data_IF_591683414874
#
_entry.id   IF_591683414874
#
_cell.length_a   1.000
_cell.length_b   1.000
_cell.length_c   1.000
_cell.angle_alpha   90.00
_cell.angle_beta   90.00
_cell.angle_gamma   90.00
#
_symmetry.space_group_name_H-M   'P 1'
#
loop_
_entity.id
_entity.type
_entity.pdbx_description
1 polymer ?
#
# COMPACT_ATOMS: atom_id res chain seq x y z
N UNK A 1 8.28 -46.04 85.70
CA UNK A 1 9.20 -44.84 85.32
C UNK A 1 8.34 -45.13 83.81
N UNK A 2 8.18 -44.79 83.04
CA UNK A 2 8.34 -45.19 81.67
C UNK A 2 8.08 -43.96 80.92
N UNK A 3 9.55 -43.72 80.14
CA UNK A 3 9.82 -42.34 79.02
C UNK A 3 8.89 -42.85 77.43
N UNK A 4 8.08 -41.93 77.60
CA UNK A 4 7.29 -41.94 76.02
C UNK A 4 8.27 -41.63 74.91
N UNK A 5 8.89 -42.15 73.86
CA UNK A 5 9.58 -41.51 72.76
C UNK A 5 8.27 -40.80 72.01
N UNK A 6 8.70 -39.26 71.56
CA UNK A 6 7.68 -38.37 70.62
C UNK A 6 8.35 -38.60 69.06
N UNK A 7 7.72 -39.09 67.97
CA UNK A 7 8.46 -38.69 66.70
C UNK A 7 8.06 -37.74 66.32
N UNK A 8 9.37 -36.98 66.11
CA UNK A 8 9.30 -35.69 65.21
C UNK A 8 9.05 -35.89 63.30
N UNK A 9 8.09 -35.36 62.93
CA UNK A 9 7.56 -35.27 61.76
C UNK A 9 8.36 -34.22 61.14
N UNK A 10 9.74 -34.40 59.95
CA UNK A 10 9.61 -33.23 59.46
C UNK A 10 9.15 -32.96 57.97
N UNK A 11 8.09 -32.41 58.20
CA UNK A 11 7.85 -32.05 56.76
C UNK A 11 8.58 -31.16 55.72
N UNK A 12 8.77 -32.06 54.84
CA UNK A 12 9.26 -31.22 53.86
C UNK A 12 8.79 -30.59 52.92
N UNK A 13 8.90 -29.60 52.76
CA UNK A 13 8.10 -28.51 51.78
C UNK A 13 8.76 -28.66 50.39
N UNK A 14 8.18 -29.82 50.00
CA UNK A 14 8.93 -28.95 48.11
C UNK A 14 8.22 -28.65 47.43
N UNK A 15 8.73 -26.95 47.08
CA UNK A 15 8.58 -26.08 46.17
C UNK A 15 9.23 -26.32 44.72
N UNK A 16 7.33 -26.53 44.32
CA UNK A 16 7.80 -26.64 42.83
C UNK A 16 7.76 -25.22 42.16
N UNK A 17 8.95 -25.25 41.62
CA UNK A 17 9.29 -24.19 40.35
C UNK A 17 8.97 -24.90 39.16
N UNK A 18 7.36 -24.26 38.80
CA UNK A 18 7.06 -24.37 37.44
C UNK A 18 8.29 -23.23 36.72
N UNK A 19 8.11 -24.13 35.33
CA UNK A 19 9.11 -23.26 34.16
C UNK A 19 7.78 -21.81 34.29
N UNK A 20 8.04 -21.01 33.91
CA UNK A 20 7.68 -19.60 33.54
C UNK A 20 8.08 -19.91 31.81
N UNK A 21 7.47 -20.48 31.40
CA UNK A 21 7.20 -20.68 29.90
C UNK A 21 6.86 -19.07 29.60
N UNK A 22 7.71 -18.34 28.81
CA UNK A 22 7.81 -17.36 28.27
C UNK A 22 7.17 -17.41 27.06
N UNK A 23 5.87 -17.61 26.71
CA UNK A 23 5.54 -17.18 25.32
C UNK A 23 6.67 -16.47 24.52
N UNK A 24 7.19 -16.81 23.48
CA UNK A 24 7.78 -16.54 22.54
C UNK A 24 6.93 -15.95 22.17
N UNK A 25 6.70 -14.51 21.90
CA UNK A 25 6.14 -13.69 20.81
C UNK A 25 6.44 -14.55 19.18
N UNK A 26 5.44 -15.15 19.34
CA UNK A 26 5.73 -15.47 17.74
C UNK A 26 6.02 -14.15 16.83
N UNK A 27 6.80 -14.66 16.04
CA UNK A 27 7.23 -13.42 14.67
C UNK A 27 6.13 -13.05 14.13
N UNK A 28 5.87 -11.48 14.08
CA UNK A 28 4.22 -11.06 13.70
C UNK A 28 4.52 -11.45 11.98
N UNK A 29 3.57 -12.66 11.51
CA UNK A 29 3.31 -13.14 10.42
C UNK A 29 2.73 -11.90 9.34
N UNK A 30 3.21 -12.30 8.10
CA UNK A 30 2.34 -11.56 7.37
C UNK A 30 0.79 -10.74 7.73
N UNK A 31 0.44 -9.29 7.50
CA UNK A 31 -1.16 -9.34 7.48
C UNK A 31 -2.04 -9.78 5.97
N UNK A 32 -3.06 -10.41 6.77
CA UNK A 32 -3.74 -11.29 5.67
C UNK A 32 -4.62 -9.45 5.28
N UNK A 33 -4.79 -9.47 3.98
CA UNK A 33 -5.62 -8.42 3.16
C UNK A 33 -6.30 -8.89 2.19
N UNK A 34 -7.46 -8.92 2.42
CA UNK A 34 -8.71 -8.74 1.02
C UNK A 34 -8.87 -7.70 -0.04
N UNK A 35 -8.98 -8.21 -1.32
CA UNK A 35 -8.91 -7.14 -2.18
C UNK A 35 -10.17 -7.25 -2.70
N UNK A 36 -11.50 -6.04 -2.76
CA UNK A 36 -12.83 -6.70 -3.03
C UNK A 36 -12.46 -5.75 -4.55
N UNK A 37 -13.72 -6.69 -5.39
CA UNK A 37 -13.64 -6.34 -6.90
C UNK A 37 -13.92 -4.71 -6.90
N UNK A 38 -12.82 -3.61 -7.89
CA UNK A 38 -13.15 -2.39 -8.42
C UNK A 38 -14.13 -2.35 -8.85
N UNK A 39 -14.90 -1.02 -8.55
CA UNK A 39 -16.16 -0.78 -8.92
C UNK A 39 -15.85 0.83 -9.68
N UNK A 40 -16.94 1.44 -9.85
CA UNK A 40 -16.94 2.91 -11.04
C UNK A 40 -18.27 3.16 -10.12
N UNK A 41 -18.12 4.63 -10.04
CA UNK A 41 -19.77 5.21 -9.63
C UNK A 41 -20.41 5.28 -10.56
N UNK A 42 -21.62 5.47 -10.70
CA UNK A 42 -22.38 5.62 -11.26
C UNK A 42 -22.58 6.62 -12.27
N UNK A 43 -21.76 7.85 -12.01
CA UNK A 43 -21.43 8.66 -12.72
C UNK A 43 -20.50 8.39 -13.88
N UNK A 44 -19.57 8.20 -13.67
CA UNK A 44 -18.46 7.52 -14.41
C UNK A 44 -19.27 6.19 -15.49
N UNK A 45 -19.39 5.26 -15.09
CA UNK A 45 -20.49 4.86 -15.84
C UNK A 45 -21.69 5.09 -16.92
N UNK A 46 -22.03 6.09 -16.26
CA UNK A 46 -22.85 6.91 -17.76
C UNK A 46 -22.18 8.33 -18.89
N UNK A 47 -20.93 8.19 -18.07
CA UNK A 47 -20.59 9.05 -18.54
C UNK A 47 -20.11 8.03 -19.70
N UNK A 48 -19.21 7.28 -19.48
CA UNK A 48 -18.92 6.20 -21.00
C UNK A 48 -19.27 5.53 -21.60
N UNK A 49 -20.70 5.18 -20.98
CA UNK A 49 -21.97 4.74 -21.67
C UNK A 49 -22.31 5.44 -23.22
N UNK A 50 -22.20 7.38 -23.01
CA UNK A 50 -22.79 8.17 -24.04
C UNK A 50 -21.28 8.58 -24.62
N UNK A 51 -20.08 7.99 -24.16
CA UNK A 51 -18.83 8.88 -24.95
C UNK A 51 -18.27 7.88 -26.47
N UNK A 52 -18.94 6.19 -26.50
CA UNK A 52 -18.44 5.39 -27.29
C UNK A 52 -17.30 5.48 -27.61
N UNK A 53 -16.69 5.91 -26.77
CA UNK A 53 -14.89 5.82 -27.09
C UNK A 53 -14.67 4.27 -26.89
N UNK A 54 -13.70 3.54 -27.42
CA UNK A 54 -13.54 2.07 -27.92
C UNK A 54 -12.98 1.39 -26.89
N UNK A 55 -13.06 1.56 -25.42
CA UNK A 55 -12.84 1.06 -24.39
C UNK A 55 -14.09 0.90 -23.49
N UNK A 56 -14.16 -0.30 -23.45
CA UNK A 56 -15.27 -0.17 -22.32
C UNK A 56 -14.91 -0.19 -20.53
N UNK A 57 -15.78 0.08 -19.77
CA UNK A 57 -15.26 0.58 -18.81
C UNK A 57 -15.15 -0.42 -17.91
N UNK A 58 -15.22 -1.70 -18.55
CA UNK A 58 -15.33 -2.87 -17.84
C UNK A 58 -13.47 -3.39 -17.89
N UNK A 59 -13.38 -2.91 -19.12
CA UNK A 59 -12.00 -3.67 -19.78
C UNK A 59 -10.85 -2.72 -18.92
N UNK A 60 -11.22 -1.44 -18.25
CA UNK A 60 -10.14 -0.53 -17.62
C UNK A 60 -10.56 -0.93 -16.21
N UNK A 61 -11.81 -1.57 -15.97
CA UNK A 61 -11.64 -1.80 -14.47
C UNK A 61 -11.01 -3.17 -14.17
N UNK A 62 -11.28 -3.88 -14.89
CA UNK A 62 -10.47 -5.20 -14.98
C UNK A 62 -9.28 -5.50 -14.90
N UNK A 63 -8.13 -4.37 -15.88
CA UNK A 63 -7.02 -4.15 -16.19
C UNK A 63 -6.70 -3.62 -14.68
N UNK A 64 -7.30 -2.79 -13.58
CA UNK A 64 -7.24 -1.87 -12.99
C UNK A 64 -7.23 -3.29 -11.64
N UNK A 65 -8.09 -4.28 -11.46
CA UNK A 65 -8.20 -4.70 -10.74
C UNK A 65 -7.10 -6.31 -10.63
N UNK A 66 -6.75 -6.31 -12.11
CA UNK A 66 -5.72 -7.22 -12.08
C UNK A 66 -3.90 -6.65 -11.78
N UNK A 67 -3.44 -5.39 -11.60
CA UNK A 67 -2.66 -4.93 -11.94
C UNK A 67 -2.13 -4.30 -10.08
N UNK A 68 -3.45 -4.16 -9.44
CA UNK A 68 -3.47 -4.11 -8.10
C UNK A 68 -3.34 -4.96 -7.41
N UNK A 69 -3.68 -6.20 -7.97
CA UNK A 69 -3.99 -7.32 -6.72
C UNK A 69 -2.11 -8.01 -7.10
N UNK A 70 -1.84 -8.09 -8.60
CA UNK A 70 0.14 -8.00 -8.65
C UNK A 70 0.66 -7.45 -7.83
N UNK A 71 0.93 -5.46 -8.08
CA UNK A 71 1.83 -4.61 -7.29
C UNK A 71 1.56 -5.48 -5.31
N UNK A 72 0.12 -5.47 -5.06
CA UNK A 72 0.08 -5.62 -3.68
C UNK A 72 0.60 -6.92 -3.26
N UNK A 73 0.68 -8.02 -4.13
CA UNK A 73 1.61 -9.43 -3.73
C UNK A 73 2.74 -9.16 -3.60
N UNK A 74 3.36 -8.48 -4.93
CA UNK A 74 4.77 -8.34 -5.57
C UNK A 74 5.55 -7.42 -4.26
N UNK A 75 4.55 -6.59 -3.23
CA UNK A 75 4.99 -5.96 -1.83
C UNK A 75 5.93 -6.80 -1.11
N UNK A 76 5.34 -8.06 -1.30
CA UNK A 76 5.64 -9.45 -0.37
C UNK A 76 5.76 -8.93 0.97
N UNK A 77 4.25 -7.88 1.78
CA UNK A 77 4.05 -7.39 2.82
C UNK A 77 2.86 -8.24 3.30
N UNK A 78 2.40 -8.60 2.14
CA UNK A 78 0.48 -9.07 2.69
C UNK A 78 0.62 -10.50 2.55
N UNK A 79 -0.34 -11.08 3.29
CA UNK A 79 -0.88 -12.48 2.70
C UNK A 79 -1.97 -11.96 1.72
N UNK A 80 -1.96 -12.15 0.64
CA UNK A 80 -2.83 -11.62 -0.33
C UNK A 80 -4.39 -12.77 -0.61
N UNK A 81 -5.55 -12.68 0.02
CA UNK A 81 -6.59 -13.64 0.33
C UNK A 81 -7.06 -13.88 -1.39
N UNK A 82 -7.51 -15.45 -1.84
CA UNK A 82 -7.84 -15.13 -3.09
C UNK A 82 -9.24 -15.03 -3.29
N UNK A 83 -9.63 -13.95 -4.17
CA UNK A 83 -11.21 -13.31 -4.52
C UNK A 83 -12.66 -14.60 -4.66
N UNK A 84 -11.88 -15.81 -5.26
CA UNK A 84 -12.44 -16.87 -5.31
C UNK A 84 -13.23 -17.57 -3.70
N UNK A 85 -12.22 -17.51 -3.04
CA UNK A 85 -12.74 -17.60 -1.66
C UNK A 85 -13.38 -16.58 -1.10
N UNK A 86 -13.33 -15.50 -1.54
CA UNK A 86 -14.22 -14.56 -0.88
C UNK A 86 -15.54 -14.47 -1.26
N UNK A 87 -16.18 -14.45 -2.53
CA UNK A 87 -17.05 -14.87 -3.17
C UNK A 87 -17.78 -15.96 -2.48
N UNK A 88 -17.48 -16.86 -2.97
CA UNK A 88 -17.64 -18.07 -2.03
C UNK A 88 -17.99 -18.25 -0.75
N UNK A 89 -17.88 -17.66 0.45
CA UNK A 89 -17.64 -17.24 1.86
C UNK A 89 -19.19 -16.14 2.33
N UNK A 90 -18.95 -15.09 0.98
CA UNK A 90 -20.48 -14.45 0.82
C UNK A 90 -21.13 -15.17 0.65
N UNK A 91 -21.39 -16.31 0.04
CA UNK A 91 -22.99 -16.55 -0.68
C UNK A 91 -23.01 -17.68 0.81
N UNK A 92 -22.27 -18.38 1.10
CA UNK A 92 -22.24 -19.02 2.11
C UNK A 92 -22.67 -18.74 3.76
N UNK A 93 -22.34 -17.29 4.23
CA UNK A 93 -22.29 -16.62 4.81
C UNK A 93 -24.05 -15.84 4.67
N UNK A 94 -24.43 -15.50 3.48
CA UNK A 94 -25.89 -15.02 2.98
C UNK A 94 -26.37 -16.18 3.51
N UNK A 95 -26.70 -17.47 3.06
CA UNK A 95 -27.07 -18.54 3.11
C UNK A 95 -27.44 -19.17 4.63
N UNK A 96 -26.62 -18.67 5.29
CA UNK A 96 -26.33 -19.47 6.64
C UNK A 96 -27.11 -17.69 7.71
N UNK A 97 -27.41 -16.94 7.06
CA UNK A 97 -27.35 -15.96 8.00
C UNK A 97 -27.54 -15.47 8.88
N UNK A 98 -25.54 -15.78 8.55
CA UNK A 98 -24.65 -14.84 9.29
C UNK A 98 -24.12 -13.78 8.16
N UNK A 99 -23.69 -12.52 9.57
CA UNK A 99 -23.20 -11.34 9.25
C UNK A 99 -21.72 -12.08 8.08
N UNK A 100 -21.54 -11.17 6.68
CA UNK A 100 -20.32 -11.63 5.92
C UNK A 100 -18.97 -11.66 7.01
N UNK A 101 -18.27 -12.50 7.73
CA UNK A 101 -17.25 -12.67 8.28
C UNK A 101 -15.94 -12.79 7.31
N UNK A 102 -15.40 -11.69 6.49
CA UNK A 102 -13.84 -11.41 6.18
C UNK A 102 -12.88 -12.11 7.76
N UNK A 103 -13.40 -13.51 8.24
CA UNK A 103 -12.73 -13.61 9.14
C UNK A 103 -11.18 -14.63 9.22
N UNK A 104 -10.84 -14.28 8.09
CA UNK A 104 -9.79 -15.01 7.44
C UNK A 104 -8.88 -13.63 7.38
N UNK A 105 -9.21 -12.29 6.95
CA UNK A 105 -8.49 -11.14 6.58
C UNK A 105 -8.35 -10.09 7.53
N UNK A 106 -7.23 -9.93 7.85
CA UNK A 106 -6.81 -8.63 9.06
C UNK A 106 -7.40 -7.06 8.63
N UNK A 107 -7.34 -7.33 7.42
CA UNK A 107 -7.79 -5.69 6.28
C UNK A 107 -8.67 -6.11 4.72
N UNK A 108 -9.15 -4.86 4.39
CA UNK A 108 -10.00 -4.89 3.18
C UNK A 108 -9.67 -3.94 2.44
N UNK A 109 -9.10 -3.96 1.50
CA UNK A 109 -8.80 -2.61 0.65
C UNK A 109 -9.88 -2.41 -0.73
N UNK A 110 -11.34 -1.34 -0.37
CA UNK A 110 -12.16 -1.65 -1.02
C UNK A 110 -11.50 -0.36 -2.20
N UNK A 111 -11.90 -0.74 -3.63
CA UNK A 111 -11.09 0.44 -4.54
C UNK A 111 -12.48 1.14 -5.36
N UNK A 112 -12.77 2.03 -5.47
CA UNK A 112 -13.69 2.96 -6.54
C UNK A 112 -12.89 4.07 -7.62
N UNK A 113 -13.44 3.73 -8.61
CA UNK A 113 -13.15 4.73 -9.55
C UNK A 113 -13.86 5.58 -9.48
N UNK A 114 -13.84 6.98 -9.63
CA UNK A 114 -14.87 8.29 -9.46
C UNK A 114 -14.50 9.49 -10.42
N UNK A 115 -13.55 8.98 -11.28
CA UNK A 115 -13.35 9.70 -12.55
C UNK A 115 -12.40 9.03 -13.50
N UNK A 116 -13.09 9.06 -14.71
CA UNK A 116 -12.29 8.65 -15.98
C UNK A 116 -12.36 9.07 -17.17
N UNK A 117 -11.31 10.32 -17.52
CA UNK A 117 -11.78 10.61 -19.06
C UNK A 117 -10.63 10.12 -20.20
N UNK A 118 -10.64 10.12 -21.24
CA UNK A 118 -10.15 9.61 -22.10
C UNK A 118 -10.41 10.92 -23.37
N UNK A 119 -9.68 12.02 -23.89
CA UNK A 119 -9.57 12.94 -24.64
C UNK A 119 -8.84 12.63 -25.87
N UNK A 120 -9.15 12.78 -26.87
CA UNK A 120 -8.43 13.09 -28.18
C UNK A 120 -8.56 14.74 -28.54
N UNK A 121 -7.41 14.99 -28.66
CA UNK A 121 -7.60 16.45 -29.34
C UNK A 121 -6.78 16.72 -30.56
N UNK A 122 -7.00 17.00 -31.83
CA UNK A 122 -6.46 17.25 -33.11
C UNK A 122 -6.35 18.67 -33.52
N UNK A 123 -5.36 19.22 -33.08
CA UNK A 123 -5.33 20.87 -33.66
C UNK A 123 -4.31 20.47 -35.31
N UNK A 124 -4.98 21.31 -36.20
CA UNK A 124 -4.33 21.45 -37.27
C UNK A 124 -3.42 23.09 -37.64
N UNK A 125 -2.45 23.06 -37.63
CA UNK A 125 -1.37 24.12 -38.01
C UNK A 125 -1.09 24.04 -39.48
N UNK A 126 -2.42 25.28 -39.84
CA UNK A 126 -2.66 25.32 -41.09
C UNK A 126 -0.83 25.74 -41.97
N UNK A 127 -0.69 26.64 -41.60
CA UNK A 127 0.47 27.26 -41.73
C UNK A 127 1.67 26.45 -41.60
N UNK A 128 1.90 25.53 -40.94
CA UNK A 128 2.97 24.43 -41.22
C UNK A 128 2.35 23.33 -42.24
N UNK A 129 1.42 23.42 -42.81
CA UNK A 129 1.27 21.97 -43.15
C UNK A 129 1.05 20.95 -41.98
N UNK A 130 0.95 21.14 -40.36
CA UNK A 130 1.07 20.08 -39.49
C UNK A 130 -0.29 19.83 -38.58
N UNK A 131 -0.50 18.61 -38.61
CA UNK A 131 -1.55 18.50 -37.24
C UNK A 131 -0.92 17.18 -36.71
N UNK A 132 -1.04 17.98 -35.51
CA UNK A 132 -1.10 17.92 -34.16
C UNK A 132 -2.21 16.93 -33.37
N UNK A 133 -1.89 15.77 -33.44
CA UNK A 133 -2.87 14.88 -32.12
C UNK A 133 -2.42 14.56 -31.21
N UNK A 134 -3.22 14.93 -30.04
CA UNK A 134 -2.88 14.80 -28.65
C UNK A 134 -4.24 13.86 -27.95
N UNK A 135 -3.70 12.23 -27.40
CA UNK A 135 -4.32 11.87 -26.18
C UNK A 135 -4.17 12.00 -25.43
N UNK A 136 -4.92 12.40 -24.35
CA UNK A 136 -4.73 11.93 -22.46
C UNK A 136 -5.57 11.36 -22.21
N UNK A 137 -5.25 10.60 -21.10
CA UNK A 137 -6.03 10.00 -20.12
C UNK A 137 -5.81 9.96 -18.91
N UNK A 138 -7.04 10.79 -18.11
CA UNK A 138 -7.34 10.85 -16.80
C UNK A 138 -7.69 10.16 -15.78
N UNK A 139 -6.83 9.47 -14.94
CA UNK A 139 -8.15 8.20 -13.79
C UNK A 139 -8.08 8.51 -12.43
N UNK A 140 -8.79 8.88 -11.66
CA UNK A 140 -9.13 8.91 -10.09
C UNK A 140 -10.02 7.91 -9.63
N UNK A 141 -9.43 7.17 -8.66
CA UNK A 141 -9.58 6.73 -7.89
C UNK A 141 -9.29 6.52 -6.43
N UNK A 142 -10.60 6.30 -5.14
CA UNK A 142 -10.75 6.09 -4.22
C UNK A 142 -10.31 4.71 -3.46
N UNK A 143 -9.15 5.18 -2.79
CA UNK A 143 -8.88 3.40 -2.21
C UNK A 143 -9.11 3.54 -0.43
N UNK A 144 -10.09 2.86 -0.08
CA UNK A 144 -9.91 2.96 1.19
C UNK A 144 -9.77 1.54 2.13
N UNK A 145 -9.18 1.10 3.20
CA UNK A 145 -8.30 0.45 3.74
C UNK A 145 -9.26 0.57 4.83
N UNK A 146 -10.44 -0.62 5.58
CA UNK A 146 -10.79 -0.86 6.78
C UNK A 146 -10.43 -2.70 7.35
N UNK A 147 -9.76 -2.54 8.38
CA UNK A 147 -9.51 -3.14 9.70
C UNK A 147 -10.78 -4.00 9.83
N UNK A 148 -10.89 -5.26 10.06
CA UNK A 148 -12.29 -6.10 9.81
C UNK A 148 -11.94 -6.14 11.09
N UNK A 149 -11.30 -6.62 12.25
CA UNK A 149 -11.79 -6.44 14.04
C UNK A 149 -12.51 -5.51 14.86
N UNK A 150 -12.16 -4.16 14.20
CA UNK A 150 -12.73 -3.26 14.22
C UNK A 150 -14.20 -2.75 13.74
N UNK A 151 -13.81 -2.99 12.27
CA UNK A 151 -15.07 -2.39 11.12
C UNK A 151 -14.44 -1.12 11.24
N UNK A 152 -14.22 -0.70 11.54
CA UNK A 152 -13.30 0.80 11.23
C UNK A 152 -11.92 0.98 9.97
N UNK A 153 -12.47 2.55 8.99
CA UNK A 153 -11.66 2.46 8.30
C UNK A 153 -10.57 3.15 8.71
N UNK A 154 -9.49 2.78 8.58
CA UNK A 154 -8.04 3.31 9.36
C UNK A 154 -7.52 4.24 8.09
N UNK A 155 -7.69 4.06 6.56
CA UNK A 155 -7.24 5.07 5.56
C UNK A 155 -8.62 5.25 4.81
N UNK A 156 -8.41 6.40 3.89
CA UNK A 156 -9.16 6.71 2.75
C UNK A 156 -8.26 7.50 1.86
N UNK A 157 -7.86 7.82 0.55
CA UNK A 157 -7.14 7.91 0.03
C UNK A 157 -7.42 8.01 -1.42
N UNK A 158 -7.36 9.69 -2.00
CA UNK A 158 -7.71 9.70 -3.30
C UNK A 158 -6.49 9.71 -4.44
N UNK A 159 -6.70 9.30 -5.61
CA UNK A 159 -5.70 8.99 -6.09
C UNK A 159 -5.95 9.43 -7.94
N UNK A 160 -4.89 10.19 -8.14
CA UNK A 160 -4.91 10.52 -9.38
C UNK A 160 -3.59 10.63 -10.18
N UNK A 161 -4.26 10.00 -11.96
CA UNK A 161 -2.70 9.77 -12.69
C UNK A 161 -3.44 10.67 -13.99
N UNK A 162 -2.31 11.06 -14.33
CA UNK A 162 -2.97 11.59 -15.99
C UNK A 162 -1.32 11.98 -16.81
N UNK A 163 -2.02 10.77 -18.07
CA UNK A 163 -1.04 10.59 -18.84
C UNK A 163 -1.49 11.50 -20.20
N UNK A 164 -0.30 12.10 -20.98
CA UNK A 164 -0.27 12.48 -22.23
C UNK A 164 0.71 12.38 -23.21
N UNK A 165 -0.10 11.52 -24.32
CA UNK A 165 0.40 11.28 -25.73
C UNK A 165 0.15 12.44 -26.67
N UNK A 166 1.73 12.47 -27.77
CA UNK A 166 0.97 13.45 -28.51
C UNK A 166 1.82 12.42 -29.64
N UNK A 167 1.43 12.71 -31.15
CA UNK A 167 1.65 12.77 -32.26
C UNK A 167 1.55 14.12 -33.29
N UNK A 168 2.56 14.08 -34.16
CA UNK A 168 3.42 15.07 -34.72
C UNK A 168 2.73 14.53 -36.31
N UNK A 169 1.83 14.53 -37.29
CA UNK A 169 1.93 14.33 -38.80
C UNK A 169 2.54 15.69 -39.67
N UNK A 170 3.12 15.16 -40.54
CA UNK A 170 3.45 16.39 -41.23
C UNK A 170 2.83 15.24 -42.78
N UNK A 171 3.10 16.45 -44.02
CA UNK A 171 2.95 15.72 -45.40
C UNK A 171 3.36 14.60 -45.79
N UNK A 172 4.59 14.46 -45.54
CA UNK A 172 5.67 13.71 -45.98
C UNK A 172 6.46 12.55 -44.72
N UNK A 173 6.33 13.15 -43.65
CA UNK A 173 6.84 12.20 -42.41
C UNK A 173 5.55 12.35 -41.04
N UNK A 174 5.70 11.39 -40.38
CA UNK A 174 4.84 11.12 -39.09
C UNK A 174 5.31 10.96 -37.85
N UNK A 175 6.29 12.11 -36.80
CA UNK A 175 6.57 11.70 -35.82
C UNK A 175 5.51 11.60 -34.93
N UNK A 176 5.88 10.54 -33.92
CA UNK A 176 5.38 10.32 -32.69
C UNK A 176 5.87 10.36 -31.34
N UNK A 177 5.31 11.70 -30.67
CA UNK A 177 6.18 10.95 -29.53
C UNK A 177 5.33 10.91 -28.34
N UNK A 178 5.95 9.75 -27.58
CA UNK A 178 5.22 9.00 -26.79
C UNK A 178 4.89 7.96 -27.47
N UNK A 179 3.80 6.73 -27.01
CA UNK A 179 3.17 4.92 -26.80
C UNK A 179 1.60 5.59 -27.71
N UNK A 180 1.82 4.24 -27.87
CA UNK A 180 0.37 3.57 -29.01
C UNK A 180 -0.24 3.82 -27.72
N UNK A 181 -2.12 4.10 -28.70
CA UNK A 181 -2.95 4.39 -27.47
C UNK A 181 -3.47 3.19 -26.33
N UNK A 182 -2.74 2.50 -26.75
CA UNK A 182 -3.17 1.00 -25.52
C UNK A 182 -2.47 1.21 -24.71
N UNK A 183 -0.99 1.47 -24.82
CA UNK A 183 0.29 1.78 -23.79
C UNK A 183 -0.16 2.74 -22.99
N UNK A 184 -0.61 3.83 -23.58
CA UNK A 184 -0.91 5.11 -22.27
C UNK A 184 -1.56 4.54 -21.57
N UNK A 185 -3.26 3.94 -21.87
CA UNK A 185 -3.74 3.26 -20.81
C UNK A 185 -3.17 2.36 -19.94
N UNK A 186 -2.85 1.39 -20.75
CA UNK A 186 -1.29 0.24 -19.66
C UNK A 186 -0.77 1.10 -18.62
N UNK A 187 -0.14 2.12 -18.97
CA UNK A 187 0.88 2.92 -18.26
C UNK A 187 -0.14 4.00 -17.03
N UNK A 188 -0.92 4.26 -17.55
CA UNK A 188 -1.81 5.14 -16.81
C UNK A 188 -2.28 3.96 -15.50
N UNK A 189 -3.01 2.76 -16.26
CA UNK A 189 -3.89 1.63 -15.35
C UNK A 189 -2.49 1.22 -13.86
N UNK A 190 -1.28 1.12 -14.61
CA UNK A 190 -0.50 0.60 -13.44
C UNK A 190 0.26 1.56 -12.68
N UNK A 191 0.90 2.44 -13.56
CA UNK A 191 0.69 3.94 -12.56
C UNK A 191 -0.04 4.08 -11.07
N UNK A 192 -1.10 3.75 -11.29
CA UNK A 192 -2.47 4.12 -10.56
C UNK A 192 -2.57 2.94 -8.85
N UNK A 193 -2.43 1.46 -9.89
CA UNK A 193 -2.02 0.28 -9.00
C UNK A 193 -0.87 0.47 -8.61
N UNK A 194 0.24 0.96 -8.75
CA UNK A 194 1.56 1.28 -7.66
C UNK A 194 1.59 1.96 -6.73
N UNK A 195 1.03 3.28 -7.49
CA UNK A 195 0.18 4.27 -6.22
C UNK A 195 -0.81 3.88 -4.79
N UNK A 196 -1.69 2.72 -5.65
CA UNK A 196 -2.27 1.97 -4.49
C UNK A 196 -1.77 1.15 -3.28
N UNK A 197 -1.14 0.65 -4.41
CA UNK A 197 -0.55 -0.31 -3.33
C UNK A 197 0.95 0.08 -2.82
N UNK A 198 1.69 0.57 -3.19
CA UNK A 198 2.79 1.76 -1.65
C UNK A 198 1.97 2.18 -1.01
N UNK A 199 1.10 2.97 -1.22
CA UNK A 199 0.01 3.77 -0.10
C UNK A 199 -0.68 2.64 1.07
N UNK A 200 -1.18 1.30 0.91
CA UNK A 200 -1.56 0.60 0.88
C UNK A 200 -0.40 0.00 2.50
N UNK A 201 0.69 -0.46 1.45
CA UNK A 201 1.58 -1.14 2.70
C UNK A 201 1.97 0.00 3.27
N UNK A 202 2.06 1.38 3.24
CA UNK A 202 2.53 2.27 4.26
C UNK A 202 1.78 2.45 5.39
N UNK A 203 0.22 2.11 4.77
CA UNK A 203 -0.69 2.14 6.20
C UNK A 203 -0.37 0.86 7.13
N UNK A 204 -0.49 -0.01 6.16
CA UNK A 204 -0.93 -1.18 6.94
C UNK A 204 0.36 -1.79 7.77
N UNK A 205 1.66 -1.55 6.98
CA UNK A 205 2.94 -2.18 7.25
C UNK A 205 4.09 -0.98 6.91
N UNK A 206 4.02 -0.22 7.91
CA UNK A 206 5.26 1.25 7.42
C UNK A 206 6.51 0.62 7.04
N UNK A 207 7.50 1.46 5.99
CA UNK A 207 8.55 1.41 6.17
C UNK A 207 9.42 1.43 7.29
N UNK A 208 10.39 -0.14 7.72
CA UNK A 208 11.28 -0.12 8.58
C UNK A 208 12.73 -0.60 8.52
N UNK A 209 13.29 0.30 9.51
CA UNK A 209 14.84 -0.25 9.13
C UNK A 209 15.09 -1.90 9.78
N UNK A 210 15.56 -2.53 9.33
CA UNK A 210 15.41 -3.98 9.45
C UNK A 210 16.87 -4.32 10.15
N UNK A 211 18.27 -3.67 9.46
CA UNK A 211 19.72 -3.71 10.22
C UNK A 211 20.30 -2.47 10.02
N UNK A 212 21.30 -2.24 10.67
CA UNK A 212 22.04 -1.21 10.53
C UNK A 212 23.52 -1.50 10.49
N UNK A 213 24.63 -1.26 9.67
CA UNK A 213 25.65 -1.48 9.88
C UNK A 213 26.98 0.02 9.02
N UNK A 214 27.23 0.38 10.20
CA UNK A 214 27.72 2.03 10.03
C UNK A 214 26.81 2.80 9.76
N UNK A 215 27.28 3.38 8.34
CA UNK A 215 26.01 4.81 7.99
C UNK A 215 25.48 4.08 6.89
N UNK A 216 24.72 2.59 7.02
CA UNK A 216 24.32 1.88 5.99
C UNK A 216 23.48 1.35 6.73
N UNK A 217 21.55 1.70 6.07
CA UNK A 217 20.96 0.58 6.68
C UNK A 217 19.82 0.09 5.70
N UNK A 218 19.33 -0.88 6.03
CA UNK A 218 18.42 -1.94 5.22
C UNK A 218 17.01 -1.49 5.63
N UNK A 219 16.16 -1.37 4.80
CA UNK A 219 14.73 -1.22 4.89
C UNK A 219 14.34 -2.32 4.32
N UNK A 220 12.86 -2.59 4.83
CA UNK A 220 11.89 -3.29 4.68
C UNK A 220 11.12 -3.42 3.08
N UNK A 221 11.84 -2.54 2.20
CA UNK A 221 11.13 -2.50 0.90
C UNK A 221 11.56 -2.80 0.10
N UNK A 222 11.00 -2.91 -0.56
CA UNK A 222 11.69 -3.94 -2.56
C UNK A 222 11.32 -3.14 -3.59
N UNK A 223 11.83 -3.15 -4.32
CA UNK A 223 11.61 -2.62 -6.12
C UNK A 223 10.53 -2.28 -6.01
N UNK A 224 9.29 -3.24 -5.72
CA UNK A 224 7.90 -3.07 -6.06
C UNK A 224 6.84 -2.17 -5.33
N UNK A 225 7.84 -2.09 -3.85
CA UNK A 225 7.01 -1.02 -2.95
C UNK A 225 7.10 0.38 -3.59
N UNK A 226 7.43 0.76 -4.66
CA UNK A 226 7.17 2.46 -5.29
C UNK A 226 8.74 2.56 -4.44
N UNK A 227 9.44 2.67 -3.85
CA UNK A 227 10.51 2.82 -3.51
C UNK A 227 12.10 2.99 -4.53
N UNK A 228 12.55 4.10 -4.73
CA UNK A 228 13.36 4.59 -6.06
C UNK A 228 14.89 4.87 -5.31
N UNK A 229 16.17 4.84 -6.22
CA UNK A 229 17.47 5.25 -6.00
C UNK A 229 17.60 6.45 -5.78
N UNK A 230 18.07 7.46 -5.21
CA UNK A 230 18.02 8.99 -4.89
C UNK A 230 16.96 9.57 -4.12
N UNK A 231 15.69 8.73 -3.26
CA UNK A 231 14.90 9.38 -2.58
C UNK A 231 15.52 9.31 -1.42
N UNK A 232 15.30 10.55 -0.64
CA UNK A 232 15.17 10.92 0.88
C UNK A 232 13.98 10.17 1.84
N UNK A 233 14.35 10.07 2.77
CA UNK A 233 13.46 9.15 3.89
C UNK A 233 14.01 9.86 4.85
N UNK A 234 12.91 10.53 6.05
CA UNK A 234 12.81 10.44 7.10
C UNK A 234 13.08 9.54 8.61
N UNK A 235 13.36 9.38 9.22
CA UNK A 235 13.92 8.28 10.27
C UNK A 235 12.82 8.53 11.14
N UNK A 236 11.93 8.08 11.94
CA UNK A 236 11.41 8.29 13.17
C UNK A 236 11.40 7.11 14.09
N UNK A 237 11.77 7.42 15.45
CA UNK A 237 11.61 6.51 16.47
C UNK A 237 9.99 6.29 17.39
N UNK A 238 9.06 5.38 17.16
CA UNK A 238 8.19 5.41 18.00
C UNK A 238 8.49 5.85 19.38
N UNK A 239 8.15 6.48 19.90
CA UNK A 239 7.97 6.94 21.45
C UNK A 239 6.52 6.63 22.30
N UNK A 240 6.25 6.60 22.86
CA UNK A 240 4.97 6.66 24.14
C UNK A 240 3.62 6.72 23.48
N UNK A 241 3.07 5.49 24.05
CA UNK A 241 1.28 5.41 23.48
C UNK A 241 0.37 7.08 23.97
N UNK A 242 -0.22 7.50 23.00
CA UNK A 242 -1.03 8.50 23.69
C UNK A 242 -2.06 8.23 23.40
N UNK A 243 -3.13 8.37 24.16
CA UNK A 243 -4.43 8.29 23.71
C UNK A 243 -5.09 9.27 23.72
N UNK A 244 -5.85 9.88 22.53
CA UNK A 244 -6.56 10.87 22.48
C UNK A 244 -7.76 11.15 23.62
N UNK A 245 -8.12 12.31 24.78
CA UNK A 245 -8.66 11.83 25.21
C UNK A 245 -10.83 12.22 24.81
N UNK A 246 -10.45 12.59 23.37
CA UNK A 246 -11.83 13.41 23.01
C UNK A 246 -12.37 12.24 22.18
N UNK A 247 -11.66 10.70 21.23
CA UNK A 247 -11.67 9.90 20.85
C UNK A 247 -11.22 9.07 21.30
N UNK A 248 -10.62 8.92 22.21
CA UNK A 248 -10.01 7.48 22.80
C UNK A 248 -9.09 7.13 21.33
N UNK A 249 -8.89 7.50 20.48
CA UNK A 249 -8.08 6.53 19.77
C UNK A 249 -6.37 7.08 20.33
N UNK A 250 -5.61 5.32 19.92
CA UNK A 250 -4.32 5.17 20.71
C UNK A 250 -3.76 5.65 19.63
N UNK A 251 -2.26 6.48 19.11
CA UNK A 251 -1.76 6.71 18.72
C UNK A 251 -0.10 6.76 19.39
N UNK A 252 1.45 6.57 18.24
CA UNK A 252 2.46 7.01 19.05
C UNK A 252 3.44 7.94 18.76
N UNK A 253 4.17 8.61 19.64
CA UNK A 253 4.70 9.62 19.40
C UNK A 253 5.81 9.12 18.41
N UNK A 254 5.79 10.42 17.11
CA UNK A 254 7.12 9.93 16.42
C UNK A 254 8.03 10.86 16.61
N UNK A 255 9.32 10.59 17.07
CA UNK A 255 10.23 11.57 17.19
C UNK A 255 10.98 11.23 15.77
N UNK A 256 11.25 12.38 15.35
CA UNK A 256 12.12 12.47 14.09
C UNK A 256 14.32 12.14 14.43
N UNK A 257 14.67 11.46 13.91
CA UNK A 257 16.08 10.68 14.42
C UNK A 257 17.00 10.82 13.09
N UNK A 258 16.61 11.28 11.96
CA UNK A 258 17.40 11.14 11.02
C UNK A 258 16.92 11.70 10.10
N UNK A 259 17.58 11.23 8.99
CA UNK A 259 17.24 11.21 7.18
C UNK A 259 18.30 10.44 6.68
N UNK A 260 17.79 9.51 5.62
CA UNK A 260 18.17 8.31 4.85
C UNK A 260 18.29 8.94 3.34
N UNK A 261 19.32 8.25 2.29
CA UNK A 261 18.96 8.41 1.00
C UNK A 261 19.35 6.95 0.29
N UNK A 262 18.03 6.77 -0.10
CA UNK A 262 18.23 5.67 -1.28
C UNK A 262 19.53 5.68 -1.98
N UNK A 263 20.31 4.32 -1.60
CA UNK A 263 21.75 4.12 -2.38
C UNK A 263 21.11 3.06 -3.44
N UNK A 264 20.82 1.52 -2.83
CA UNK A 264 19.93 0.48 -3.35
C UNK A 264 18.76 -0.09 -3.27
N UNK A 265 18.21 -0.48 -4.40
CA UNK A 265 17.03 -1.38 -4.01
C UNK A 265 17.15 -2.40 -4.99
N UNK A 266 16.67 -3.51 -4.27
CA UNK A 266 16.41 -4.38 -4.63
C UNK A 266 15.20 -5.79 -4.43
N UNK A 267 15.02 -6.49 -4.89
CA UNK A 267 13.87 -7.56 -5.05
C UNK A 267 13.33 -8.27 -3.56
N UNK A 268 14.25 -7.79 -2.83
CA UNK A 268 13.80 -8.41 -1.14
C UNK A 268 13.93 -7.16 -0.51
N UNK A 269 14.68 -5.93 -0.42
CA UNK A 269 15.31 -4.92 0.57
C UNK A 269 15.72 -3.67 -0.48
N UNK A 270 15.78 -2.83 0.70
CA UNK A 270 16.12 -1.66 0.33
C UNK A 270 17.70 -1.11 0.75
N UNK A 271 18.49 -0.78 0.39
CA UNK A 271 19.92 -0.09 1.31
C UNK A 271 19.73 1.77 0.91
N UNK A 272 20.13 2.09 2.13
CA UNK A 272 19.61 3.77 2.01
C UNK A 272 21.41 3.84 2.82
N UNK A 273 21.88 5.44 2.53
CA UNK A 273 23.25 5.42 3.68
C UNK A 273 21.89 6.88 4.29
N UNK A 274 22.80 6.88 5.55
CA UNK A 274 22.62 7.53 6.39
C UNK A 274 22.89 8.93 6.42
N UNK A 275 22.02 9.97 5.84
CA UNK A 275 22.30 11.35 5.87
C UNK A 275 22.55 12.06 7.14
N UNK A 276 21.75 12.14 8.36
CA UNK A 276 21.99 12.42 9.40
C UNK A 276 21.37 11.96 10.68
N UNK A 277 21.87 11.51 11.01
CA UNK A 277 22.06 10.64 12.38
C UNK A 277 21.95 11.16 13.80
N UNK A 278 20.60 11.13 14.55
CA UNK A 278 20.44 11.62 16.15
C UNK A 278 19.98 10.65 16.78
N UNK A 279 20.01 9.42 16.35
CA UNK A 279 19.52 8.22 17.10
C UNK A 279 19.10 7.29 16.05
N UNK A 280 19.50 7.04 14.67
CA UNK A 280 18.72 6.41 13.43
C UNK A 280 19.73 4.82 14.40
N UNK A 281 18.33 3.91 13.93
CA UNK A 281 18.65 2.64 14.85
C UNK A 281 17.63 1.17 13.91
N UNK A 282 18.05 -0.09 14.07
CA UNK A 282 16.79 -0.78 13.82
C UNK A 282 15.34 -1.05 14.83
N UNK A 283 14.32 -1.28 13.95
CA UNK A 283 13.23 -1.18 13.95
C UNK A 283 12.48 0.17 13.55
N UNK A 284 13.23 1.40 13.88
CA UNK A 284 12.85 2.72 13.43
C UNK A 284 11.86 2.53 12.33
N UNK A 285 10.81 3.29 12.06
CA UNK A 285 10.37 3.77 11.15
C UNK A 285 10.99 4.94 9.36
N UNK A 286 10.29 4.55 8.86
CA UNK A 286 10.92 5.56 7.47
C UNK A 286 9.46 5.96 7.08
N UNK A 287 9.40 7.60 6.67
CA UNK A 287 8.61 8.01 5.69
C UNK A 287 9.35 8.25 4.88
N UNK A 288 8.90 8.36 3.64
CA UNK A 288 9.09 9.58 2.33
C UNK A 288 9.11 11.12 2.71
N UNK A 289 10.32 11.76 2.36
CA UNK A 289 9.54 13.30 2.44
C UNK A 289 8.98 13.66 1.57
N UNK A 290 7.93 14.31 1.72
CA UNK A 290 7.61 14.74 0.45
C UNK A 290 8.18 15.97 -0.19
N UNK A 291 8.97 15.67 -0.94
CA UNK A 291 9.45 16.79 -1.90
C UNK A 291 8.49 17.35 -2.56
N UNK A 292 8.06 18.54 -1.52
CA UNK A 292 7.44 19.82 -2.43
C UNK A 292 7.99 20.29 -3.49
N UNK A 293 7.73 19.44 -4.58
CA UNK A 293 8.72 20.30 -5.96
C UNK A 293 8.26 22.12 -5.83
N UNK A 294 9.50 22.51 -5.34
CA UNK A 294 9.43 23.85 -5.56
C UNK A 294 9.04 24.44 -6.93
N UNK A 295 7.71 25.25 -7.09
CA UNK A 295 7.94 25.64 -8.51
C UNK A 295 9.03 26.22 -9.20
N UNK A 296 9.30 25.25 -10.79
CA UNK A 296 10.42 25.86 -11.23
C UNK A 296 10.24 27.28 -11.63
N UNK A 297 10.89 27.98 -11.18
CA UNK A 297 10.90 29.53 -11.58
C UNK A 297 10.94 30.22 -13.29
#
# INVERSE_FOLDING_TARGET
MKLGYLPLIAAAFTVCIAPVVRAQDAAPGKKKIAITKITATDAVAKRMSKQGVGLSLDSVLQALDSQVYDRILNTKRFEVLERSDADALAKESAAAGEAFAFNKADYILTIRVDSFNDRMEERKLAALGKTIRARTIELSAVAKITEVATQRAIASTNFQVSKRDSENRSENTTERVGEGSDELLIQTVAEMAQKIASRTADVVSPARIIGKRDKIVTINRNDQSGIKVGQTWEVFVLGDEMVDPDTGDKSREEVLVGKVKITRVTPQNSQAEIIEDTGVDKGAVLRLKDDVEAPAE
#
